data_IF_361138426792
#
_entry.id   IF_361138426792
#
_cell.length_a   1.000
_cell.length_b   1.000
_cell.length_c   1.000
_cell.angle_alpha   90.00
_cell.angle_beta   90.00
_cell.angle_gamma   90.00
#
_symmetry.space_group_name_H-M   'P 1'
#
loop_
_entity.id
_entity.type
_entity.pdbx_description
1 polymer ?
#
# COMPACT_ATOMS: atom_id res chain seq x y z
N UNK A 1 2.10 -10.35 -9.95
CA UNK A 1 2.90 -10.42 -8.66
C UNK A 1 1.11 -11.17 -8.39
N UNK A 2 0.98 -12.02 -7.48
CA UNK A 2 0.19 -12.40 -6.62
C UNK A 2 0.34 -11.61 -5.61
N UNK A 3 -0.99 -11.10 -5.19
CA UNK A 3 -1.21 -10.72 -4.04
C UNK A 3 -1.79 -11.43 -2.66
N UNK A 4 -1.14 -11.01 -1.54
CA UNK A 4 -1.12 -12.02 -0.67
C UNK A 4 -2.04 -11.32 1.08
N UNK A 5 -2.31 -12.14 1.99
CA UNK A 5 -3.09 -11.30 2.97
C UNK A 5 -3.56 -12.41 3.82
N UNK A 6 -3.82 -11.56 5.33
CA UNK A 6 -4.23 -12.22 6.37
C UNK A 6 -5.58 -12.19 6.01
N UNK A 7 -6.74 -13.15 5.81
CA UNK A 7 -8.38 -12.89 5.68
C UNK A 7 -8.64 -12.13 7.05
N UNK A 8 -8.27 -12.36 7.71
CA UNK A 8 -9.11 -11.40 8.94
C UNK A 8 -8.72 -9.89 8.85
N UNK A 9 -7.00 -9.62 8.38
CA UNK A 9 -7.05 -8.46 8.31
C UNK A 9 -7.25 -7.90 6.94
N UNK A 10 -8.10 -8.27 5.96
CA UNK A 10 -8.85 -7.74 5.29
C UNK A 10 -10.32 -7.60 5.45
N UNK A 11 -10.67 -8.64 5.83
CA UNK A 11 -12.21 -7.92 6.24
C UNK A 11 -12.41 -7.05 7.61
N UNK A 12 -11.08 -6.79 8.25
CA UNK A 12 -11.87 -5.68 8.86
C UNK A 12 -11.23 -4.32 8.57
N UNK A 13 -10.03 -4.48 7.43
CA UNK A 13 -9.68 -2.86 6.94
C UNK A 13 -10.95 -2.64 5.85
N UNK A 14 -11.79 -4.10 4.85
CA UNK A 14 -12.67 -3.48 4.30
C UNK A 14 -13.74 -2.71 5.18
N UNK A 15 -14.19 -3.65 6.10
CA UNK A 15 -15.76 -2.69 7.03
C UNK A 15 -15.17 -1.77 7.97
N UNK A 16 -13.99 -1.40 8.50
CA UNK A 16 -13.67 -0.41 8.77
C UNK A 16 -13.33 0.91 8.16
N UNK A 17 -12.46 0.90 6.82
CA UNK A 17 -11.79 2.08 6.07
C UNK A 17 -12.51 1.76 4.58
N UNK A 18 -13.57 0.57 4.26
CA UNK A 18 -13.75 0.98 3.08
C UNK A 18 -12.71 0.53 2.05
N UNK A 19 -11.93 -0.63 2.05
CA UNK A 19 -10.77 -0.47 1.18
C UNK A 19 -10.60 -2.14 1.41
N UNK A 20 -10.01 -3.03 -0.16
CA UNK A 20 -9.95 -4.15 0.23
C UNK A 20 -8.08 -4.27 -0.36
N UNK A 21 -7.54 -5.38 0.79
CA UNK A 21 -6.30 -5.32 -0.12
C UNK A 21 -6.26 -6.33 -1.06
N UNK A 22 -7.14 -6.95 -2.02
CA UNK A 22 -7.19 -7.89 -3.24
C UNK A 22 -7.47 -6.43 -4.10
N UNK A 23 -7.62 -5.04 -3.81
CA UNK A 23 -7.56 -4.03 -4.79
C UNK A 23 -5.89 -3.44 -5.10
N UNK A 24 -5.29 -3.50 -4.20
CA UNK A 24 -3.71 -3.66 -3.83
C UNK A 24 -3.08 -3.57 -5.35
N UNK A 25 -3.40 -4.59 -5.94
CA UNK A 25 -2.85 -4.80 -7.38
C UNK A 25 -2.79 -3.41 -8.47
N UNK A 26 -4.27 -3.08 -8.26
CA UNK A 26 -4.44 -1.72 -8.96
C UNK A 26 -3.61 -0.30 -8.45
N UNK A 27 -3.00 -0.51 -7.38
CA UNK A 27 -2.32 0.50 -6.62
C UNK A 27 -0.98 0.18 -7.42
N UNK A 28 -0.40 -1.00 -7.03
CA UNK A 28 1.26 -1.18 -7.82
C UNK A 28 0.90 -1.46 -9.42
N UNK A 29 0.21 -1.28 -10.14
CA UNK A 29 -0.12 -1.25 -11.95
C UNK A 29 -0.09 0.52 -12.20
N UNK A 30 -0.09 1.09 -11.05
CA UNK A 30 0.09 2.75 -11.77
C UNK A 30 0.88 2.99 -11.51
N UNK A 31 0.88 4.26 -11.47
CA UNK A 31 2.30 5.12 -10.94
C UNK A 31 2.03 4.99 -9.36
N UNK A 32 3.43 4.88 -8.75
CA UNK A 32 3.94 4.63 -7.55
C UNK A 32 5.02 4.93 -7.24
N UNK A 33 5.21 5.29 -5.69
CA UNK A 33 6.18 5.58 -4.90
C UNK A 33 6.75 4.00 -4.11
N UNK A 34 7.76 3.87 -3.95
CA UNK A 34 7.81 2.67 -3.32
C UNK A 34 9.11 3.29 -2.04
N UNK A 35 8.68 3.10 -1.21
CA UNK A 35 9.37 4.00 -0.26
C UNK A 35 10.01 2.82 1.14
N UNK A 36 11.11 2.07 1.80
CA UNK A 36 11.98 1.20 2.67
C UNK A 36 10.81 1.83 3.74
N UNK A 37 10.61 1.05 4.90
CA UNK A 37 10.30 1.50 5.81
C UNK A 37 10.99 0.39 6.39
N UNK A 38 11.99 1.88 7.13
CA UNK A 38 13.11 1.39 8.02
C UNK A 38 13.08 1.91 9.61
N UNK A 39 11.37 2.12 10.06
CA UNK A 39 11.35 2.48 11.70
C UNK A 39 11.62 1.38 12.43
N UNK A 40 11.94 0.21 12.31
CA UNK A 40 12.43 -0.98 12.85
C UNK A 40 12.64 -1.96 12.02
N UNK A 41 13.36 -2.93 12.85
CA UNK A 41 13.80 -4.16 12.02
C UNK A 41 12.67 -5.28 12.35
N UNK A 42 12.25 -5.15 11.05
CA UNK A 42 10.91 -6.39 10.87
C UNK A 42 11.22 -7.75 10.76
N UNK A 43 12.73 -8.42 10.63
CA UNK A 43 13.10 -9.82 10.37
C UNK A 43 12.72 -9.82 9.01
N UNK A 44 12.51 -9.22 7.92
CA UNK A 44 11.81 -9.05 6.80
C UNK A 44 11.65 -7.73 6.00
N UNK A 45 12.22 -7.21 4.81
CA UNK A 45 12.18 -5.85 3.89
C UNK A 45 10.62 -5.65 4.05
N UNK A 46 10.66 -4.54 4.60
CA UNK A 46 9.15 -4.06 4.63
C UNK A 46 9.01 -2.72 4.13
N UNK A 47 8.15 -2.61 2.62
CA UNK A 47 7.75 -1.39 1.98
C UNK A 47 6.53 -0.80 1.77
N UNK A 48 6.89 0.40 1.91
CA UNK A 48 5.56 1.80 1.85
C UNK A 48 5.55 1.85 0.17
N UNK A 49 3.86 1.42 -0.27
CA UNK A 49 3.66 2.33 -1.46
C UNK A 49 3.08 2.81 -1.11
N UNK A 50 2.92 4.51 -1.72
CA UNK A 50 2.17 5.70 -2.17
C UNK A 50 1.59 5.55 -3.72
N UNK A 51 -0.17 5.16 -3.51
CA UNK A 51 -0.13 5.21 -5.33
C UNK A 51 -2.20 5.54 -4.69
N UNK A 52 -2.05 5.46 -6.37
CA UNK A 52 -3.79 5.77 -6.30
C UNK A 52 -4.62 4.49 -6.86
N UNK A 53 -5.71 4.54 -6.01
CA UNK A 53 -6.78 3.61 -5.95
C UNK A 53 -8.23 3.78 -6.45
N UNK A 54 -8.10 4.01 -7.79
CA UNK A 54 -9.37 5.10 -8.16
C UNK A 54 -9.45 6.38 -8.14
N UNK A 55 -8.34 6.42 -8.48
CA UNK A 55 -8.37 8.27 -8.28
C UNK A 55 -7.97 9.12 -7.00
N UNK A 56 -8.08 7.61 -5.68
CA UNK A 56 -7.66 8.13 -4.44
C UNK A 56 -6.48 7.62 -3.94
N UNK A 57 -5.72 8.54 -3.41
CA UNK A 57 -4.24 8.72 -2.97
C UNK A 57 -4.16 7.44 -1.92
N UNK A 58 -3.31 5.98 -1.85
CA UNK A 58 -3.22 5.45 -0.97
C UNK A 58 -1.84 4.84 -0.32
N UNK A 59 -2.00 4.30 0.79
CA UNK A 59 -0.45 3.82 1.32
C UNK A 59 -0.69 1.99 1.51
N UNK A 60 0.13 1.87 0.89
CA UNK A 60 -0.08 0.11 1.11
C UNK A 60 1.24 -0.33 1.92
N UNK A 61 1.35 -0.85 2.95
CA UNK A 61 2.68 -1.67 3.32
C UNK A 61 2.29 -2.92 3.26
N UNK A 62 3.81 -3.54 2.43
CA UNK A 62 3.57 -5.09 1.95
C UNK A 62 5.40 -5.54 2.50
N UNK A 63 5.39 -6.81 2.49
CA UNK A 63 6.91 -7.57 2.08
C UNK A 63 6.53 -8.57 0.45
N UNK A 64 7.92 -8.59 0.09
CA UNK A 64 7.94 -9.34 -0.93
C UNK A 64 8.21 -10.71 -0.21
N UNK A 65 7.46 -11.69 -0.56
CA UNK A 65 7.32 -13.31 -0.14
C UNK A 65 7.58 -14.64 -1.75
N UNK A 66 8.83 -14.76 -1.93
CA UNK A 66 8.66 -15.57 -3.21
C UNK A 66 8.20 -14.23 -4.16
N UNK A 67 7.04 -15.11 -5.43
CA UNK A 67 6.68 -14.19 -6.15
C UNK A 67 5.43 -13.12 -5.81
N UNK A 68 4.99 -13.39 -4.57
CA UNK A 68 4.03 -12.55 -4.08
C UNK A 68 4.09 -11.71 -3.27
N UNK A 69 3.55 -10.29 -3.50
CA UNK A 69 3.43 -9.38 -2.36
C UNK A 69 2.41 -9.45 -0.94
N UNK A 70 2.96 -9.98 -0.09
CA UNK A 70 2.09 -10.03 1.03
C UNK A 70 1.66 -8.55 1.01
N UNK A 71 0.60 -8.20 1.60
CA UNK A 71 -0.26 -6.80 2.23
C UNK A 71 -0.50 -7.15 3.70
N UNK A 72 0.32 -5.96 4.50
CA UNK A 72 0.31 -5.88 5.62
C UNK A 72 -1.05 -5.06 5.94
N UNK A 73 -0.71 -3.74 5.34
CA UNK A 73 -1.87 -2.85 5.66
C UNK A 73 -2.18 -2.03 4.41
N UNK A 74 -3.59 -1.33 4.69
CA UNK A 74 -3.78 -0.26 3.22
C UNK A 74 -4.57 0.66 3.93
N UNK A 75 -4.19 2.51 3.74
CA UNK A 75 -5.16 3.29 4.29
C UNK A 75 -5.36 4.14 3.34
N UNK A 76 -6.01 5.05 3.52
CA UNK A 76 -6.34 6.23 2.56
C UNK A 76 -5.00 7.69 3.31
N UNK A 77 -4.93 8.51 2.36
CA UNK A 77 -3.50 9.23 3.02
C UNK A 77 -4.18 10.43 3.60
N UNK A 78 -3.84 11.21 4.27
CA UNK A 78 -4.35 12.32 5.01
C UNK A 78 -3.91 13.16 3.97
N UNK A 79 -4.59 14.54 4.40
CA UNK A 79 -3.88 15.78 3.76
C UNK A 79 -2.82 16.41 3.46
N UNK A 80 -2.17 16.13 4.72
CA UNK A 80 -0.75 16.11 4.94
C UNK A 80 0.17 15.64 3.58
N UNK A 81 -0.07 14.31 3.86
CA UNK A 81 0.22 13.59 2.91
C UNK A 81 -0.18 13.36 1.48
N UNK A 82 -1.15 13.86 1.21
CA UNK A 82 -1.42 14.51 0.10
C UNK A 82 -0.72 15.45 -0.47
N UNK A 83 -0.18 16.28 0.02
CA UNK A 83 0.33 17.24 -0.37
C UNK A 83 2.25 17.10 -0.38
N UNK A 84 2.69 16.34 0.51
CA UNK A 84 3.83 15.54 0.40
C UNK A 84 4.16 14.99 -0.97
N UNK A 85 3.31 13.82 -1.10
CA UNK A 85 3.70 12.54 -2.16
C UNK A 85 2.68 13.14 -3.49
N UNK A 86 1.49 13.92 -3.46
CA UNK A 86 1.17 14.37 -4.67
C UNK A 86 2.56 14.83 -5.60
N UNK A 87 2.61 15.85 -5.74
CA UNK A 87 3.66 16.55 -6.69
C UNK A 87 4.50 15.37 -7.16
N UNK A 88 5.53 14.47 -5.75
CA UNK A 88 6.58 13.18 -6.66
C UNK A 88 5.72 12.36 -7.18
N UNK A 89 4.51 11.47 -6.92
CA UNK A 89 3.75 10.86 -8.04
C UNK A 89 3.85 11.43 -9.10
N UNK A 90 3.12 12.77 -9.19
CA UNK A 90 2.85 13.02 -10.70
C UNK A 90 4.46 13.06 -11.50
N UNK A 91 5.16 13.23 -11.04
CA UNK A 91 6.76 13.43 -11.75
C UNK A 91 7.07 11.63 -11.90
N UNK A 92 6.66 10.80 -11.49
CA UNK A 92 6.84 9.53 -11.75
C UNK A 92 7.01 8.75 -12.83
#
# INVERSE_FOLDING_TARGET
MKITFDPAKRASTLRDRNLDFADAEEVFAGKALNIPDERRDYGEPRIITVGLLRGRMVIVVWTPRGSARHVFSMRKTNDREKARFGKRLEES
#
